data_IF_412327351525
#
_entry.id   IF_412327351525
#
_cell.length_a   1.000
_cell.length_b   1.000
_cell.length_c   1.000
_cell.angle_alpha   90.00
_cell.angle_beta   90.00
_cell.angle_gamma   90.00
#
_symmetry.space_group_name_H-M   'P 1'
#
loop_
_entity.id
_entity.type
_entity.pdbx_description
1 polymer ?
#
# COMPACT_ATOMS: atom_id res chain seq x y z
N UNK A 1 29.32 -15.96 9.00
CA UNK A 1 28.58 -14.58 8.91
C UNK A 1 27.47 -15.14 10.17
N UNK A 2 26.98 -14.70 11.39
CA UNK A 2 25.95 -14.75 12.57
C UNK A 2 24.74 -14.63 12.27
N UNK A 3 23.96 -14.98 11.93
CA UNK A 3 22.60 -14.37 12.00
C UNK A 3 22.09 -13.59 12.69
N UNK A 4 22.33 -11.92 12.57
CA UNK A 4 21.44 -11.20 13.26
C UNK A 4 20.05 -11.44 14.07
N UNK A 5 20.43 -11.89 15.26
CA UNK A 5 19.24 -11.82 16.20
C UNK A 5 18.46 -10.65 16.41
N UNK A 6 17.15 -10.66 16.27
CA UNK A 6 16.35 -9.57 16.84
C UNK A 6 15.98 -9.89 17.91
N UNK A 7 16.32 -8.95 18.78
CA UNK A 7 16.02 -8.82 20.27
C UNK A 7 14.68 -8.88 20.58
N UNK A 8 13.71 -9.58 21.29
CA UNK A 8 12.27 -9.22 21.85
C UNK A 8 12.02 -8.53 21.58
N UNK A 9 12.73 -7.80 23.31
CA UNK A 9 12.31 -6.24 23.75
C UNK A 9 12.24 -5.21 22.52
N UNK A 10 12.98 -5.17 22.11
CA UNK A 10 12.80 -4.30 20.76
C UNK A 10 12.07 -4.66 19.62
N UNK A 11 11.81 -5.83 19.56
CA UNK A 11 10.49 -6.08 18.59
C UNK A 11 9.10 -5.93 19.04
N UNK A 12 9.10 -6.29 20.57
CA UNK A 12 8.19 -6.00 20.76
C UNK A 12 7.56 -4.27 21.40
N UNK A 13 8.61 -3.55 21.71
CA UNK A 13 8.73 -2.10 21.23
C UNK A 13 7.89 -1.93 19.97
N UNK A 14 8.57 -2.06 19.03
CA UNK A 14 8.65 -2.03 17.67
C UNK A 14 7.10 -2.08 17.03
N UNK A 15 6.20 -3.34 17.66
CA UNK A 15 5.04 -3.80 17.11
C UNK A 15 3.92 -2.80 18.03
N UNK A 16 4.70 -2.65 19.26
CA UNK A 16 3.60 -1.96 20.19
C UNK A 16 2.97 -0.29 18.84
N UNK A 17 4.86 0.13 18.79
CA UNK A 17 4.77 1.48 17.87
C UNK A 17 3.80 1.50 17.20
N UNK A 18 3.73 0.51 15.84
CA UNK A 18 3.14 0.51 14.72
C UNK A 18 1.84 -0.25 15.18
N UNK A 19 1.30 -0.46 16.10
CA UNK A 19 -0.07 -0.83 16.27
C UNK A 19 -0.42 0.28 16.48
N UNK A 20 0.43 1.00 17.60
CA UNK A 20 -0.84 1.90 18.21
C UNK A 20 -1.42 1.84 19.60
N UNK A 21 -0.89 1.03 19.99
CA UNK A 21 -1.08 -0.01 21.39
C UNK A 21 -2.66 -0.90 20.85
N UNK A 22 -1.96 -1.65 19.45
CA UNK A 22 -3.33 -2.93 18.86
C UNK A 22 -4.39 -2.37 18.60
N UNK A 23 -4.25 -1.01 18.07
CA UNK A 23 -5.51 -0.83 17.27
C UNK A 23 -5.33 -0.55 16.24
N UNK A 24 -4.26 -0.43 15.51
CA UNK A 24 -4.14 -0.87 13.68
C UNK A 24 -3.24 -2.24 13.23
N UNK A 25 -3.50 -2.68 12.62
CA UNK A 25 -2.44 -3.42 11.60
C UNK A 25 -1.14 -2.93 10.74
N UNK A 26 -0.45 -3.77 10.67
CA UNK A 26 0.82 -3.51 9.75
C UNK A 26 1.76 -4.37 9.32
N UNK A 27 2.36 -4.14 8.35
CA UNK A 27 2.93 -5.02 7.08
C UNK A 27 4.39 -5.37 7.56
N UNK A 28 4.65 -6.35 7.14
CA UNK A 28 6.40 -6.88 7.33
C UNK A 28 7.13 -5.70 7.16
N UNK A 29 7.12 -5.42 5.77
CA UNK A 29 7.80 -4.03 5.42
C UNK A 29 7.60 -2.79 6.56
N UNK A 30 6.67 -2.64 7.08
CA UNK A 30 6.15 -1.65 7.87
C UNK A 30 7.42 -1.77 9.23
N UNK A 31 7.11 -3.12 9.38
CA UNK A 31 8.30 -3.81 10.73
C UNK A 31 9.59 -3.59 10.99
N UNK A 32 9.78 -3.93 9.40
CA UNK A 32 11.49 -3.79 8.81
C UNK A 32 11.97 -2.43 9.00
N UNK A 33 10.88 -1.35 8.18
CA UNK A 33 11.40 -0.25 8.08
C UNK A 33 11.44 0.85 9.67
N UNK A 34 10.14 -0.05 10.90
CA UNK A 34 10.59 0.75 12.06
C UNK A 34 12.13 -0.50 13.22
N UNK A 35 12.43 -1.30 13.04
CA UNK A 35 13.78 -2.26 12.97
C UNK A 35 14.82 -1.62 12.52
N UNK A 36 14.50 -1.11 11.42
CA UNK A 36 15.43 -0.40 10.39
C UNK A 36 15.96 0.53 11.62
N UNK A 37 14.99 1.77 11.52
CA UNK A 37 15.10 3.22 12.45
C UNK A 37 15.79 2.80 13.36
N UNK A 38 15.86 1.93 14.46
CA UNK A 38 16.44 1.35 15.12
C UNK A 38 17.90 1.10 15.15
N UNK A 39 18.04 0.73 14.31
CA UNK A 39 19.36 0.14 13.96
C UNK A 39 19.37 -1.34 14.39
N UNK A 40 18.39 -1.99 14.31
CA UNK A 40 18.16 -3.79 14.61
C UNK A 40 18.24 -4.51 13.51
N UNK A 41 18.12 -3.78 12.39
CA UNK A 41 18.51 -4.38 10.74
C UNK A 41 19.54 -3.61 10.11
N UNK A 42 20.73 -4.50 10.01
CA UNK A 42 21.63 -3.75 9.09
C UNK A 42 21.23 -4.21 7.94
N UNK A 43 21.41 -3.25 6.67
CA UNK A 43 21.53 -3.36 5.30
C UNK A 43 22.89 -3.58 4.59
N UNK A 44 23.42 -4.27 4.96
CA UNK A 44 24.12 -4.73 4.19
C UNK A 44 24.18 -5.53 2.45
N UNK A 45 22.95 -5.65 1.93
CA UNK A 45 22.11 -6.08 1.17
C UNK A 45 21.19 -5.10 0.74
N UNK A 46 21.00 -4.74 -0.32
CA UNK A 46 19.82 -3.74 -0.98
C UNK A 46 18.71 -4.28 -1.96
N UNK A 47 17.63 -3.64 -2.21
CA UNK A 47 16.47 -4.06 -3.14
C UNK A 47 15.72 -5.17 -2.46
N UNK A 48 15.02 -6.09 -3.26
CA UNK A 48 13.99 -7.41 -2.76
C UNK A 48 15.32 -8.31 -1.65
N UNK A 49 16.20 -8.76 -2.13
CA UNK A 49 17.28 -9.16 -0.92
C UNK A 49 17.41 -9.27 0.38
N UNK A 50 17.13 -7.47 0.46
CA UNK A 50 17.21 -7.44 2.12
C UNK A 50 16.06 -7.65 2.77
N UNK A 51 14.47 -7.60 1.88
CA UNK A 51 12.88 -7.67 2.39
C UNK A 51 13.35 -9.56 2.64
N UNK A 52 13.59 -10.48 1.55
CA UNK A 52 13.57 -11.61 1.95
C UNK A 52 14.30 -12.37 2.82
N UNK A 53 15.74 -11.64 3.22
CA UNK A 53 16.32 -11.79 4.31
C UNK A 53 15.76 -11.22 5.53
N UNK A 54 15.01 -10.45 5.69
CA UNK A 54 14.10 -9.68 6.76
C UNK A 54 13.46 -11.16 7.05
N UNK A 55 12.51 -11.22 5.71
CA UNK A 55 11.26 -12.41 5.98
C UNK A 55 12.35 -13.48 6.92
N UNK A 56 12.93 -14.33 6.33
CA UNK A 56 13.72 -15.39 7.22
C UNK A 56 14.27 -15.23 8.63
N UNK A 57 14.45 -13.82 8.88
CA UNK A 57 14.65 -13.49 10.26
C UNK A 57 13.77 -13.57 11.04
N UNK A 58 12.68 -13.23 10.59
CA UNK A 58 11.16 -12.89 11.34
C UNK A 58 10.75 -14.53 12.05
N UNK A 59 10.68 -15.01 10.23
CA UNK A 59 10.07 -16.60 10.78
C UNK A 59 10.75 -16.87 11.66
N UNK A 60 12.10 -17.44 11.71
CA UNK A 60 13.07 -17.76 12.70
C UNK A 60 12.56 -17.19 14.36
N UNK A 61 12.44 -15.84 14.08
CA UNK A 61 11.93 -14.84 15.36
C UNK A 61 10.43 -15.49 16.06
N UNK A 62 9.60 -15.56 14.81
CA UNK A 62 8.23 -16.23 15.28
C UNK A 62 8.08 -17.58 15.77
N UNK A 63 9.14 -18.04 14.68
CA UNK A 63 9.16 -19.60 15.46
C UNK A 63 9.97 -20.36 16.78
N UNK A 64 10.31 -18.81 17.60
CA UNK A 64 11.14 -19.30 18.72
C UNK A 64 9.93 -18.33 20.11
N UNK A 65 9.28 -17.25 19.37
CA UNK A 65 8.96 -16.05 20.07
C UNK A 65 7.01 -16.42 19.91
N UNK A 66 6.45 -17.07 19.26
CA UNK A 66 5.13 -16.92 18.77
C UNK A 66 4.94 -15.90 17.72
N UNK A 67 3.81 -15.60 17.09
CA UNK A 67 3.04 -14.96 15.87
C UNK A 67 3.34 -13.76 16.84
N UNK A 68 3.85 -12.92 15.94
CA UNK A 68 3.42 -11.19 16.21
C UNK A 68 1.62 -10.75 16.42
N UNK A 69 1.22 -10.49 16.99
CA UNK A 69 -0.06 -10.03 16.86
C UNK A 69 -0.30 -8.74 15.67
N UNK A 70 -1.36 -8.60 14.99
CA UNK A 70 -1.30 -7.56 14.04
C UNK A 70 -1.00 -7.61 12.72
N UNK A 71 0.11 -7.94 12.74
CA UNK A 71 0.87 -8.46 11.59
C UNK A 71 -0.03 -9.19 10.51
N UNK A 72 -0.09 -8.43 9.13
CA UNK A 72 -0.52 -8.38 8.32
C UNK A 72 0.16 -9.73 7.31
N UNK A 73 -0.85 -10.82 6.78
CA UNK A 73 -0.34 -12.20 6.45
C UNK A 73 -0.85 -12.27 4.76
N UNK A 74 -0.61 -11.76 3.85
CA UNK A 74 -1.38 -11.86 2.51
C UNK A 74 -0.84 -12.97 2.28
N UNK A 75 0.15 -14.11 2.04
CA UNK A 75 -0.11 -15.44 2.59
C UNK A 75 -1.03 -16.55 2.64
N UNK A 76 -1.54 -16.40 4.34
CA UNK A 76 -2.95 -17.06 4.52
C UNK A 76 -4.41 -16.38 4.25
N UNK A 77 -4.11 -15.37 2.98
CA UNK A 77 -5.38 -15.40 2.57
C UNK A 77 -5.62 -16.07 1.11
N UNK A 78 -6.82 -16.83 1.69
CA UNK A 78 -6.92 -18.10 0.49
C UNK A 78 -6.97 -17.45 -0.62
N UNK A 79 -6.06 -18.41 -1.69
CA UNK A 79 -5.93 -18.39 -2.95
C UNK A 79 -7.01 -17.91 -3.85
N UNK A 80 -8.71 -18.26 -3.39
CA UNK A 80 -9.88 -18.28 -4.28
C UNK A 80 -10.57 -17.34 -3.99
N UNK A 81 -10.91 -16.39 -4.50
CA UNK A 81 -12.71 -16.59 -4.84
C UNK A 81 -13.74 -16.87 -4.20
N UNK A 82 -14.67 -16.27 -4.29
CA UNK A 82 -15.46 -16.24 -3.14
C UNK A 82 -15.20 -16.63 -1.48
N UNK A 83 -14.65 -15.33 -0.71
CA UNK A 83 -15.25 -15.19 0.47
C UNK A 83 -16.68 -15.19 0.85
N UNK A 84 -17.57 -15.37 1.59
CA UNK A 84 -18.68 -14.93 1.61
C UNK A 84 -19.17 -13.70 1.51
N UNK A 85 -20.02 -13.14 1.29
CA UNK A 85 -20.60 -11.57 1.00
C UNK A 85 -19.73 -10.84 2.00
N UNK A 86 -18.94 -9.86 2.48
CA UNK A 86 -18.66 -8.80 3.26
C UNK A 86 -20.38 -8.69 3.51
N UNK A 87 -20.90 -8.62 4.51
CA UNK A 87 -22.54 -8.01 5.07
C UNK A 87 -22.81 -7.09 4.08
N UNK A 88 -23.95 -7.93 3.13
CA UNK A 88 -24.19 -6.86 2.14
C UNK A 88 -24.22 -5.49 2.39
N UNK A 89 -24.48 -5.17 3.43
CA UNK A 89 -25.27 -3.93 4.24
C UNK A 89 -23.23 -2.62 3.80
N UNK A 90 -22.43 -3.45 3.81
CA UNK A 90 -21.43 -2.66 3.46
C UNK A 90 -21.26 -1.96 2.12
N UNK A 91 -21.46 -2.70 0.85
CA UNK A 91 -21.78 -2.59 -0.18
C UNK A 91 -22.95 -1.76 -0.67
N UNK A 92 -24.20 -2.32 -0.06
CA UNK A 92 -25.66 -1.06 -0.35
C UNK A 92 -25.07 0.15 -1.07
N UNK A 93 -24.50 0.61 -0.31
CA UNK A 93 -24.25 2.07 -0.76
C UNK A 93 -22.96 1.91 -2.20
N UNK A 94 -23.74 2.54 -3.15
CA UNK A 94 -23.08 3.12 -4.49
C UNK A 94 -21.62 3.63 -4.01
N UNK A 95 -20.47 3.09 -3.72
CA UNK A 95 -19.19 3.44 -3.87
C UNK A 95 -18.77 4.01 -4.62
N UNK A 96 -18.74 5.10 -4.55
CA UNK A 96 -18.10 6.37 -5.78
C UNK A 96 -16.52 6.49 -5.61
N UNK A 97 -15.80 5.73 -4.59
CA UNK A 97 -14.44 6.08 -4.63
C UNK A 97 -13.97 4.43 -4.13
N UNK A 98 -12.70 4.10 -5.02
CA UNK A 98 -12.33 2.83 -5.08
C UNK A 98 -10.72 3.51 -4.89
N UNK A 99 -10.04 2.45 -3.72
CA UNK A 99 -8.83 2.72 -3.78
C UNK A 99 -7.87 1.15 -3.94
N UNK A 100 -7.00 0.99 -5.09
CA UNK A 100 -6.24 0.86 -5.73
C UNK A 100 -4.70 0.60 -5.21
N UNK A 101 -4.44 -0.68 -4.63
CA UNK A 101 -3.74 -1.02 -3.99
C UNK A 101 -1.86 -1.62 -5.19
N UNK A 102 -0.93 -1.16 -5.49
CA UNK A 102 0.18 -1.88 -5.64
C UNK A 102 0.26 -3.20 -5.11
N UNK A 103 0.20 -3.03 -3.63
CA UNK A 103 0.49 -4.12 -2.74
C UNK A 103 -0.34 -4.75 -1.68
N UNK A 104 -0.78 -6.30 -1.93
CA UNK A 104 -1.79 -6.65 -1.51
C UNK A 104 -1.90 -6.65 0.36
N UNK A 105 -0.69 -6.42 0.93
CA UNK A 105 -0.21 -6.33 2.31
C UNK A 105 -0.92 -5.02 2.76
N UNK A 106 -0.68 -4.02 1.98
CA UNK A 106 -1.25 -2.55 2.52
C UNK A 106 -2.64 -2.44 2.17
N UNK A 107 -3.63 -3.30 0.94
CA UNK A 107 -4.90 -3.49 1.14
C UNK A 107 -5.43 -4.26 2.39
N UNK A 108 -4.39 -5.35 2.61
CA UNK A 108 -5.02 -5.68 4.04
C UNK A 108 -4.89 -5.21 5.31
N UNK A 109 -3.86 -4.14 5.34
CA UNK A 109 -3.88 -3.43 6.96
C UNK A 109 -4.41 -2.72 6.61
N UNK A 110 -5.14 -2.04 5.01
CA UNK A 110 -6.09 -0.69 5.44
C UNK A 110 -7.61 -1.48 5.85
N UNK A 111 -8.22 -2.59 5.20
CA UNK A 111 -9.36 -3.13 5.38
C UNK A 111 -9.19 -3.61 6.73
N UNK A 112 -8.03 -4.50 7.16
CA UNK A 112 -8.18 -5.14 9.01
C UNK A 112 -8.15 -4.04 9.72
N UNK A 113 -7.67 -2.32 9.44
CA UNK A 113 -7.95 -1.42 10.32
C UNK A 113 -9.11 -0.73 10.53
N UNK A 114 -10.19 -1.24 9.52
CA UNK A 114 -11.49 -0.85 9.44
C UNK A 114 -11.18 0.63 8.37
N UNK A 115 -10.39 0.87 7.69
CA UNK A 115 -10.13 2.02 6.71
C UNK A 115 -11.53 1.98 5.74
N UNK A 116 -11.77 1.64 4.90
CA UNK A 116 -13.44 1.62 4.36
C UNK A 116 -14.09 1.76 4.68
N UNK A 117 -14.49 1.09 5.87
CA UNK A 117 -15.44 1.78 6.66
C UNK A 117 -15.80 3.05 6.57
N UNK A 118 -14.85 3.53 7.26
CA UNK A 118 -14.84 4.78 7.79
C UNK A 118 -14.58 6.44 7.02
N UNK A 119 -14.23 5.68 5.65
CA UNK A 119 -13.80 6.43 4.46
C UNK A 119 -15.30 5.69 3.22
N UNK A 120 -16.13 5.29 3.35
CA UNK A 120 -17.02 4.76 2.26
C UNK A 120 -16.11 4.44 1.23
N UNK A 121 -15.24 3.69 0.95
CA UNK A 121 -14.39 3.47 0.16
C UNK A 121 -14.57 1.91 0.19
N UNK A 122 -14.51 1.45 -1.45
CA UNK A 122 -13.53 0.09 -1.91
C UNK A 122 -12.36 -0.03 -1.70
N UNK A 123 -11.65 -1.20 -1.66
CA UNK A 123 -10.32 -1.36 -1.51
C UNK A 123 -10.62 -2.49 -2.33
N UNK A 124 -9.00 -3.12 -3.25
CA UNK A 124 -8.98 -3.34 -4.70
C UNK A 124 -7.49 -3.19 -4.90
N UNK A 125 -6.84 -4.68 -5.64
CA UNK A 125 -5.55 -4.25 -5.91
C UNK A 125 -6.12 -4.40 -7.51
N UNK A 126 -4.92 -3.97 -8.53
CA UNK A 126 -5.38 -3.95 -10.14
C UNK A 126 -4.90 -5.61 -10.56
N UNK A 127 -4.73 -6.37 -9.90
CA UNK A 127 -4.57 -7.84 -10.14
C UNK A 127 -6.31 -8.19 -9.72
N UNK A 128 -7.16 -7.65 -9.45
CA UNK A 128 -8.51 -8.36 -9.10
C UNK A 128 -8.64 -8.48 -8.24
N UNK A 129 -7.69 -8.52 -7.02
CA UNK A 129 -8.48 -8.69 -5.48
C UNK A 129 -8.93 -7.39 -5.14
N UNK A 130 -10.17 -7.85 -4.41
CA UNK A 130 -10.88 -9.14 -4.08
C UNK A 130 -11.47 -9.14 -5.20
N UNK A 131 -11.73 -10.48 -5.92
CA UNK A 131 -12.84 -10.49 -7.11
C UNK A 131 -13.99 -10.12 -6.93
N UNK A 132 -15.10 -10.64 -5.86
CA UNK A 132 -16.24 -9.68 -5.49
C UNK A 132 -16.60 -8.02 -5.43
N UNK A 133 -15.21 -7.45 -5.18
CA UNK A 133 -15.35 -5.96 -5.10
C UNK A 133 -15.33 -6.00 -6.82
N UNK A 134 -14.38 -6.35 -7.38
CA UNK A 134 -14.09 -6.19 -8.89
C UNK A 134 -15.81 -6.20 -9.99
N UNK A 135 -16.35 -7.62 -9.33
CA UNK A 135 -17.42 -7.69 -9.94
C UNK A 135 -18.55 -6.69 -9.65
N UNK A 136 -18.98 -6.37 -8.58
CA UNK A 136 -20.10 -5.28 -8.29
C UNK A 136 -19.14 -3.88 -9.07
N UNK A 137 -18.10 -3.56 -8.81
CA UNK A 137 -17.83 -2.44 -9.68
C UNK A 137 -18.09 -1.99 -11.27
N UNK A 138 -17.85 -3.72 -11.33
CA UNK A 138 -18.07 -3.68 -13.16
C UNK A 138 -19.28 -3.51 -13.37
N UNK A 139 -20.09 -3.97 -12.59
CA UNK A 139 -21.82 -3.95 -11.95
C UNK A 139 -22.07 -2.57 -12.26
N UNK A 140 -21.53 -1.57 -11.19
CA UNK A 140 -22.07 -0.31 -11.19
C UNK A 140 -21.78 0.26 -12.06
N UNK A 141 -20.31 0.39 -12.95
CA UNK A 141 -19.98 1.33 -14.21
C UNK A 141 -20.94 1.27 -15.24
N UNK A 142 -21.62 -0.12 -15.33
CA UNK A 142 -21.82 -0.65 -16.44
C UNK A 142 -23.87 0.15 -15.88
N UNK A 143 -24.14 0.34 -14.97
CA UNK A 143 -25.47 0.80 -14.24
C UNK A 143 -25.01 2.08 -14.63
N UNK A 144 -23.48 2.56 -15.24
CA UNK A 144 -23.38 3.95 -15.38
C UNK A 144 -23.43 4.96 -13.73
N UNK A 145 -23.06 4.38 -13.30
CA UNK A 145 -22.39 5.03 -12.07
C UNK A 145 -21.07 5.63 -12.15
N UNK A 146 -21.10 6.72 -11.23
CA UNK A 146 -19.77 7.95 -11.42
C UNK A 146 -18.78 7.15 -10.69
N UNK A 147 -18.00 6.52 -10.65
CA UNK A 147 -16.80 5.81 -9.21
C UNK A 147 -15.08 6.42 -10.11
N UNK A 148 -14.19 6.91 -8.59
CA UNK A 148 -13.24 7.17 -8.93
C UNK A 148 -12.33 6.26 -8.46
N UNK A 149 -11.18 5.83 -9.29
CA UNK A 149 -10.05 5.15 -8.47
C UNK A 149 -8.89 5.78 -8.48
N UNK A 150 -8.51 5.45 -6.90
CA UNK A 150 -7.72 6.39 -6.92
C UNK A 150 -5.97 5.02 -6.57
N UNK A 151 -5.29 5.11 -7.47
CA UNK A 151 -3.79 4.66 -7.74
C UNK A 151 -2.86 4.67 -6.28
N UNK A 152 -3.06 3.61 -5.24
CA UNK A 152 -1.90 3.86 -4.10
C UNK A 152 -0.48 3.36 -4.66
N UNK A 153 0.29 3.31 -4.80
CA UNK A 153 1.59 2.96 -5.25
C UNK A 153 2.24 3.23 -3.70
N UNK A 154 3.90 2.47 -3.98
CA UNK A 154 5.09 3.15 -3.95
C UNK A 154 5.99 4.25 -4.89
N UNK A 155 6.87 4.60 -4.42
CA UNK A 155 8.01 5.46 -5.55
C UNK A 155 8.44 4.77 -5.74
N UNK A 156 8.20 4.16 -6.71
CA UNK A 156 9.15 2.95 -7.68
C UNK A 156 8.03 3.45 -9.33
N UNK A 157 9.18 3.22 -10.63
CA UNK A 157 9.08 3.53 -11.80
C UNK A 157 7.72 2.53 -12.39
N UNK A 158 7.56 1.22 -11.17
CA UNK A 158 6.10 0.22 -12.05
C UNK A 158 5.22 0.62 -10.66
N UNK A 159 5.26 1.35 -9.67
CA UNK A 159 4.53 2.11 -8.89
C UNK A 159 3.64 3.21 -9.79
N UNK A 160 4.55 4.43 -10.24
CA UNK A 160 3.90 5.36 -10.98
C UNK A 160 3.05 5.13 -12.04
N UNK A 161 3.37 3.17 -13.33
CA UNK A 161 2.50 3.39 -14.02
C UNK A 161 1.39 2.69 -13.41
N UNK A 162 1.09 2.55 -12.40
CA UNK A 162 -0.39 1.96 -11.83
C UNK A 162 -1.63 2.49 -11.91
N UNK A 163 -1.52 3.91 -12.31
CA UNK A 163 -2.70 4.72 -12.25
C UNK A 163 -2.86 4.78 -14.17
N UNK A 164 -1.81 4.63 -15.18
CA UNK A 164 -2.34 4.36 -16.78
C UNK A 164 -2.80 3.33 -17.13
N UNK A 165 -1.93 1.81 -16.24
CA UNK A 165 -2.28 0.31 -15.84
C UNK A 165 -3.82 0.78 -15.56
N UNK A 166 -4.48 1.02 -14.85
CA UNK A 166 -6.25 1.54 -14.40
C UNK A 166 -6.73 1.46 -15.25
N UNK A 167 -6.11 3.13 -15.98
CA UNK A 167 -6.86 3.72 -16.80
C UNK A 167 -6.98 3.03 -18.17
N UNK A 168 -6.32 1.86 -19.01
CA UNK A 168 -5.78 0.72 -19.70
C UNK A 168 -7.33 -0.08 -19.37
N UNK A 169 -7.46 -0.77 -18.03
CA UNK A 169 -8.04 -1.86 -17.53
C UNK A 169 -9.88 -1.00 -17.60
N UNK A 170 -9.71 0.17 -17.64
CA UNK A 170 -11.04 0.66 -17.07
C UNK A 170 -11.66 1.43 -18.69
N UNK A 171 -11.03 1.25 -19.25
CA UNK A 171 -11.13 1.57 -20.89
C UNK A 171 -12.45 1.35 -21.64
N UNK A 172 -13.58 1.96 -22.18
CA UNK A 172 -14.86 1.21 -22.26
C UNK A 172 -15.68 2.82 -21.03
N UNK A 173 -15.35 2.71 -19.76
CA UNK A 173 -16.38 3.17 -18.93
C UNK A 173 -16.31 4.62 -19.07
N UNK A 174 -17.11 5.55 -19.35
CA UNK A 174 -16.87 7.08 -19.47
C UNK A 174 -16.77 7.57 -18.22
N UNK A 175 -17.68 6.89 -17.51
CA UNK A 175 -17.92 7.19 -15.83
C UNK A 175 -16.84 6.65 -14.92
N UNK A 176 -16.07 6.19 -15.41
CA UNK A 176 -14.58 5.61 -14.19
C UNK A 176 -13.72 6.66 -14.48
N UNK A 177 -13.35 7.44 -13.48
CA UNK A 177 -12.05 8.21 -13.15
C UNK A 177 -10.86 7.64 -12.52
N UNK A 178 -10.06 8.42 -13.16
CA UNK A 178 -8.56 7.78 -12.61
C UNK A 178 -8.15 8.91 -12.01
N UNK A 179 -7.07 8.74 -10.22
CA UNK A 179 -6.48 9.45 -9.82
C UNK A 179 -5.43 9.00 -8.96
N UNK A 180 -4.06 9.90 -8.66
CA UNK A 180 -2.96 9.51 -8.29
C UNK A 180 -3.46 9.46 -6.92
N UNK A 181 -3.36 8.39 -6.06
CA UNK A 181 -3.04 8.98 -4.47
C UNK A 181 -2.15 8.28 -3.65
N UNK A 182 -0.77 7.65 -4.85
CA UNK A 182 0.02 7.31 -4.25
C UNK A 182 1.37 7.92 -3.93
N UNK A 183 2.55 7.00 -3.74
CA UNK A 183 3.74 8.15 -2.82
C UNK A 183 4.64 8.51 -4.09
N UNK A 184 5.11 9.89 -4.05
CA UNK A 184 5.94 10.83 -4.97
C UNK A 184 7.42 10.85 -3.88
N UNK A 185 8.33 10.94 -4.75
CA UNK A 185 9.65 11.51 -4.40
C UNK A 185 9.80 12.61 -3.68
N UNK A 186 8.74 13.58 -4.12
CA UNK A 186 8.82 15.18 -3.50
C UNK A 186 8.23 14.55 -2.11
N UNK A 187 6.97 13.58 -2.55
CA UNK A 187 6.14 13.48 -0.66
C UNK A 187 7.06 13.01 0.09
N UNK A 188 7.92 11.55 -0.18
CA UNK A 188 8.87 10.73 0.24
C UNK A 188 9.60 11.80 0.94
N UNK A 189 10.17 13.07 0.71
CA UNK A 189 11.22 13.91 1.19
C UNK A 189 10.00 14.77 2.27
N UNK A 190 9.14 15.21 1.81
CA UNK A 190 8.04 16.01 2.83
C UNK A 190 8.25 14.91 4.03
N UNK A 191 7.72 13.94 3.60
CA UNK A 191 7.37 12.83 4.61
C UNK A 191 8.68 12.79 5.83
N UNK A 192 9.72 12.87 5.09
CA UNK A 192 10.48 12.17 5.70
C UNK A 192 10.95 10.44 5.39
N UNK A 193 10.25 10.11 4.47
CA UNK A 193 10.53 8.68 4.35
C UNK A 193 12.06 8.16 3.57
N UNK A 194 12.60 7.61 3.82
CA UNK A 194 13.86 7.10 3.59
C UNK A 194 13.84 7.20 2.23
N UNK A 195 14.83 7.32 1.39
CA UNK A 195 15.19 7.10 0.08
C UNK A 195 15.95 6.53 -0.39
N UNK A 196 15.73 5.32 -1.38
CA UNK A 196 16.61 3.98 -1.44
C UNK A 196 17.33 3.91 -2.94
N UNK A 197 18.60 3.72 -2.98
CA UNK A 197 18.60 3.21 -4.45
C UNK A 197 19.29 1.94 -4.37
N UNK A 198 18.48 1.51 -5.76
CA UNK A 198 18.54 0.22 -6.61
C UNK A 198 19.39 0.47 -7.88
N UNK A 199 19.22 -0.47 -8.82
CA UNK A 199 20.04 -0.10 -10.07
C UNK A 199 19.23 0.87 -11.23
N UNK A 200 19.87 1.64 -11.98
CA UNK A 200 19.11 2.24 -12.98
C UNK A 200 18.11 1.39 -13.57
N UNK A 201 17.01 1.37 -13.62
CA UNK A 201 15.71 1.66 -14.11
C UNK A 201 15.36 2.72 -15.50
N UNK A 202 14.50 2.12 -16.31
CA UNK A 202 13.96 2.75 -17.52
C UNK A 202 12.70 3.29 -16.69
N UNK A 203 12.20 4.55 -17.16
CA UNK A 203 11.79 5.53 -16.58
C UNK A 203 11.17 6.09 -18.19
N UNK A 204 9.50 6.04 -17.89
CA UNK A 204 8.54 6.84 -18.39
C UNK A 204 8.55 7.92 -18.25
N UNK A 205 9.16 9.34 -18.64
CA UNK A 205 9.52 10.28 -18.09
C UNK A 205 7.67 10.75 -18.21
N UNK A 206 6.81 10.77 -18.84
CA UNK A 206 5.21 11.06 -19.49
C UNK A 206 4.41 11.03 -18.20
N UNK A 207 4.52 9.53 -17.82
CA UNK A 207 4.03 8.87 -16.72
C UNK A 207 4.35 9.53 -15.56
N UNK A 208 5.38 9.97 -14.78
CA UNK A 208 5.74 10.62 -13.72
C UNK A 208 5.59 11.82 -13.98
N UNK A 209 5.69 12.27 -14.82
CA UNK A 209 5.22 14.36 -14.99
C UNK A 209 6.32 15.61 -14.42
N UNK A 210 7.01 14.67 -13.73
CA UNK A 210 7.85 15.91 -12.98
C UNK A 210 9.63 14.98 -13.40
N UNK A 211 10.36 15.59 -14.45
CA UNK A 211 11.05 15.51 -14.91
C UNK A 211 12.70 15.50 -14.17
N UNK A 212 12.52 15.89 -12.81
CA UNK A 212 13.78 16.17 -11.90
C UNK A 212 13.27 14.73 -11.60
N UNK A 213 11.96 13.90 -10.94
CA UNK A 213 11.58 13.47 -10.42
C UNK A 213 12.26 11.84 -11.45
N UNK A 214 11.49 12.19 -12.83
CA UNK A 214 12.15 10.84 -13.76
C UNK A 214 13.71 10.65 -13.34
N UNK A 215 14.23 11.40 -13.85
CA UNK A 215 15.46 11.53 -13.35
C UNK A 215 16.19 10.73 -12.54
N UNK A 216 15.94 11.03 -10.94
CA UNK A 216 16.02 10.30 -9.82
C UNK A 216 15.32 8.80 -10.13
N UNK A 217 14.27 8.60 -10.31
CA UNK A 217 13.71 7.22 -10.23
C UNK A 217 14.48 6.46 -11.34
N UNK A 218 15.26 7.39 -12.85
CA UNK A 218 16.21 6.70 -13.91
C UNK A 218 17.50 6.15 -12.84
N UNK A 219 17.86 6.67 -12.17
CA UNK A 219 19.21 6.80 -11.52
C UNK A 219 18.88 5.47 -10.09
N UNK A 220 17.98 5.20 -10.70
CA UNK A 220 17.36 4.17 -9.12
C UNK A 220 17.11 4.64 -8.16
N UNK A 221 16.76 5.73 -7.91
CA UNK A 221 16.20 6.20 -6.75
C UNK A 221 14.82 5.59 -6.26
N UNK A 222 14.06 5.59 -5.07
CA UNK A 222 12.66 4.59 -4.69
C UNK A 222 13.06 5.01 -3.66
N UNK A 223 11.41 4.98 -2.89
CA UNK A 223 10.96 4.78 -1.97
C UNK A 223 9.52 3.96 -1.56
N UNK A 224 9.74 3.34 -0.44
CA UNK A 224 8.41 2.82 -0.11
C UNK A 224 7.20 3.04 0.79
N UNK A 225 6.11 3.06 0.88
CA UNK A 225 4.76 3.71 1.06
C UNK A 225 4.97 3.28 2.66
N UNK A 226 4.85 2.19 3.00
CA UNK A 226 5.43 1.28 4.22
C UNK A 226 6.57 1.87 5.21
N UNK A 227 7.57 2.75 4.26
CA UNK A 227 8.29 3.45 5.31
C UNK A 227 7.63 4.43 6.33
N UNK A 228 6.28 5.39 5.86
CA UNK A 228 5.19 5.43 6.70
C UNK A 228 5.13 4.36 7.72
N UNK A 229 4.56 5.33 9.37
CA UNK A 229 3.84 4.53 10.12
C UNK A 229 2.64 4.03 9.89
N UNK A 230 1.55 3.06 9.90
CA UNK A 230 0.07 2.37 9.70
C UNK A 230 -0.39 4.01 9.98
N UNK A 231 -0.94 4.31 11.08
CA UNK A 231 -1.66 5.63 11.41
C UNK A 231 -1.13 6.65 10.85
N UNK A 232 0.17 7.46 10.24
CA UNK A 232 0.44 8.10 9.33
C UNK A 232 0.39 8.12 7.99
N UNK A 233 0.33 7.19 7.62
CA UNK A 233 -0.11 6.40 6.04
C UNK A 233 -1.77 6.50 5.78
N UNK A 234 -2.23 5.97 6.43
CA UNK A 234 -3.72 6.25 6.45
C UNK A 234 -4.17 7.93 6.46
N UNK A 235 -3.94 8.33 7.78
CA UNK A 235 -4.26 10.09 7.93
C UNK A 235 -3.70 10.47 6.39
N UNK A 236 -2.85 10.09 6.01
CA UNK A 236 -2.08 10.63 4.63
C UNK A 236 -3.17 10.48 3.16
N UNK A 237 -3.12 9.18 3.13
CA UNK A 237 -4.23 8.97 2.67
C UNK A 237 -5.96 9.63 2.56
N UNK A 238 -6.08 9.63 3.78
CA UNK A 238 -7.58 10.82 4.11
C UNK A 238 -7.36 11.86 3.39
N UNK A 239 -6.35 12.54 3.37
CA UNK A 239 -5.83 13.96 3.11
C UNK A 239 -6.40 13.97 1.60
N UNK A 240 -5.81 12.97 0.97
CA UNK A 240 -5.63 13.02 -0.02
C UNK A 240 -7.33 12.84 -1.13
N UNK A 241 -7.68 11.46 -0.36
CA UNK A 241 -9.33 11.50 -0.81
C UNK A 241 -9.71 12.58 -0.73
N UNK A 242 -9.71 13.06 0.94
CA UNK A 242 -10.99 14.53 1.00
C UNK A 242 -10.68 15.68 -0.18
N UNK A 243 -9.27 16.15 -0.23
CA UNK A 243 -8.89 17.52 -0.58
C UNK A 243 -9.42 17.17 -2.56
N UNK A 244 -9.08 15.98 -3.22
CA UNK A 244 -9.56 15.55 -4.60
C UNK A 244 -10.80 15.32 -4.72
N UNK A 245 -11.73 15.29 -3.90
CA UNK A 245 -13.11 15.44 -3.52
C UNK A 245 -13.76 16.71 -4.18
N UNK A 246 -13.03 17.96 -4.05
CA UNK A 246 -13.06 19.61 -3.73
C UNK A 246 -12.71 19.62 -5.30
N UNK A 247 -11.57 19.28 -5.83
CA UNK A 247 -11.00 19.76 -6.95
C UNK A 247 -12.00 18.67 -8.43
N UNK A 248 -12.32 17.45 -7.67
CA UNK A 248 -13.23 16.93 -9.06
C UNK A 248 -14.44 17.16 -9.21
N UNK A 249 -15.27 18.68 -8.54
CA UNK A 249 -16.78 19.05 -8.77
C UNK A 249 -17.43 18.23 -7.57
N UNK A 250 -17.22 17.80 -6.50
CA UNK A 250 -18.29 17.42 -5.80
C UNK A 250 -18.66 18.26 -4.29
N UNK A 251 -17.77 19.68 -4.72
CA UNK A 251 -18.63 19.99 -3.57
C UNK A 251 -19.94 20.73 -4.23
#
# INVERSE_FOLDING_TARGET
MGTAKLDQQQVARAVRRLSARGRYWFTRRHLFYELRRRGLVDSTVSGDAEMDRFAEVLDAYEGQHGRLERLVRPEEVPAVTAGPPLESDILDYAVRRVIVFEHLDLLLMFAKSGFHHKMVVALATADGFPAHVWGRLREQLDAGLTTTFYALHDCTSEGYGLRARLAGQLAGWERARTADAGLHLAHAMELGVPLRRGPPVAVDAETVGDPKEASMLAEGSYAHFEAIRPLRAMRWVFGRLVRRAEDAGFG
#
